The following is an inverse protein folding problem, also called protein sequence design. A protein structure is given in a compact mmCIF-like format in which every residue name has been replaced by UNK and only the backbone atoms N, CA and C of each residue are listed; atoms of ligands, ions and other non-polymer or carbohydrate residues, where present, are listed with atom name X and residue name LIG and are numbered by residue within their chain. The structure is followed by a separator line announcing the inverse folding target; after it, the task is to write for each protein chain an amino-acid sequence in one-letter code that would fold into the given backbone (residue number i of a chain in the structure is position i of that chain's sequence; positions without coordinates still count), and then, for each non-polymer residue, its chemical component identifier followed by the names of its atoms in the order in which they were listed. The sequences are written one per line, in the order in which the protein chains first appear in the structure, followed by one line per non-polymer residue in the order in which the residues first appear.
data_IF_891008866379
#
_entry.id   IF_891008866379
#
_cell.length_a   1.000
_cell.length_b   1.000
_cell.length_c   1.000
_cell.angle_alpha   90.00
_cell.angle_beta   90.00
_cell.angle_gamma   90.00
#
_symmetry.space_group_name_H-M   'P 1'
#
loop_
_entity.id
_entity.type
_entity.pdbx_description
1 polymer ?
#
# COMPACT_ATOMS: atom_id res chain seq x y z
N UNK A 1 16.27 -7.67 20.64
CA UNK A 1 15.28 -6.80 21.14
C UNK A 1 13.96 -6.59 19.74
N UNK A 2 12.95 -6.87 19.80
CA UNK A 2 11.98 -6.69 18.37
C UNK A 2 10.95 -5.47 19.08
N UNK A 3 11.05 -4.54 18.08
CA UNK A 3 10.01 -3.40 17.89
C UNK A 3 9.15 -3.85 17.20
N UNK A 4 7.82 -3.28 17.35
CA UNK A 4 6.66 -3.25 16.91
C UNK A 4 5.80 -1.84 16.56
N UNK A 5 5.73 -1.92 14.75
CA UNK A 5 5.71 -0.37 14.60
C UNK A 5 3.98 -0.69 14.08
N UNK A 6 3.24 0.24 13.68
CA UNK A 6 1.83 -0.36 13.15
C UNK A 6 1.54 1.46 12.19
N UNK A 7 1.26 1.18 11.33
CA UNK A 7 1.01 2.09 10.00
C UNK A 7 0.01 1.96 9.75
N UNK A 8 -0.80 2.72 8.89
CA UNK A 8 -2.31 2.85 8.03
C UNK A 8 -1.84 3.33 7.04
N UNK A 9 -2.88 2.68 5.79
CA UNK A 9 -2.96 3.44 4.58
C UNK A 9 -4.53 3.39 4.02
N UNK A 10 -5.21 3.94 3.11
CA UNK A 10 -6.27 3.65 2.36
C UNK A 10 -5.85 3.16 0.99
N UNK A 11 -6.70 2.08 0.58
CA UNK A 11 -6.74 1.76 -1.10
C UNK A 11 -7.48 1.16 -1.79
N UNK A 12 -7.68 1.20 -2.28
CA UNK A 12 -9.01 0.56 -3.37
C UNK A 12 -8.23 -1.19 -3.85
N UNK A 13 -9.11 -2.00 -4.22
CA UNK A 13 -9.07 -3.01 -4.94
C UNK A 13 -10.48 -3.86 -5.57
N UNK A 14 -10.33 -5.19 -6.18
CA UNK A 14 -11.38 -5.70 -6.48
C UNK A 14 -10.59 -6.96 -6.38
N UNK A 15 -12.03 -7.69 -6.43
CA UNK A 15 -11.34 -9.69 -6.36
C UNK A 15 -12.08 -10.33 -7.61
N UNK A 16 -11.39 -9.87 -8.32
CA UNK A 16 -11.92 -10.56 -10.71
C UNK A 16 -12.54 -11.54 -10.33
N UNK A 17 -11.85 -12.76 -9.28
CA UNK A 17 -12.66 -14.38 -9.35
C UNK A 17 -13.52 -14.34 -8.78
N UNK A 18 -14.01 -13.53 -7.94
CA UNK A 18 -15.08 -13.60 -7.36
C UNK A 18 -16.31 -13.36 -7.78
N UNK A 19 -17.64 -13.55 -7.92
CA UNK A 19 -18.60 -13.33 -8.84
C UNK A 19 -20.02 -12.50 -7.59
N UNK A 20 -19.40 -11.53 -6.47
CA UNK A 20 -20.20 -11.26 -4.97
C UNK A 20 -19.70 -9.86 -5.56
N UNK A 21 -20.00 -9.14 -4.30
CA UNK A 21 -19.48 -7.48 -4.23
C UNK A 21 -17.97 -7.39 -4.07
N UNK A 22 -17.74 -8.62 -3.40
CA UNK A 22 -16.03 -8.43 -3.75
C UNK A 22 -15.50 -8.08 -4.96
N UNK A 23 -15.63 -8.11 -6.24
CA UNK A 23 -15.52 -8.29 -7.86
C UNK A 23 -15.53 -6.53 -7.81
N UNK A 24 -16.76 -6.01 -7.33
CA UNK A 24 -16.66 -4.18 -7.55
C UNK A 24 -15.35 -3.42 -7.57
N UNK A 25 -15.53 -2.33 -7.47
CA UNK A 25 -13.87 -1.63 -7.15
C UNK A 25 -14.43 -1.19 -5.77
N UNK A 26 -13.96 -1.19 -4.39
CA UNK A 26 -14.11 -1.18 -3.06
C UNK A 26 -12.56 -0.51 -2.52
N UNK A 27 -13.11 0.18 -1.40
CA UNK A 27 -11.73 0.38 -0.90
C UNK A 27 -11.56 -0.25 0.96
N UNK A 28 -10.31 -0.23 1.37
CA UNK A 28 -10.29 -0.86 2.71
C UNK A 28 -8.88 0.35 3.41
N UNK A 29 -9.18 0.57 4.71
CA UNK A 29 -8.11 0.95 5.50
C UNK A 29 -7.50 -0.43 5.81
N UNK A 30 -6.21 -0.60 5.45
CA UNK A 30 -5.02 -1.59 5.63
C UNK A 30 -4.75 -1.10 6.78
N UNK A 31 -4.06 -1.81 7.52
CA UNK A 31 -2.96 -2.19 9.02
C UNK A 31 -1.69 -2.58 8.22
N UNK A 32 -0.41 -2.22 8.43
CA UNK A 32 0.56 -2.66 8.28
C UNK A 32 1.55 -2.54 9.49
N UNK A 33 1.98 -3.97 10.39
CA UNK A 33 2.37 -4.03 11.25
C UNK A 33 3.85 -4.55 11.33
N UNK A 34 4.62 -3.95 11.25
CA UNK A 34 6.09 -4.44 10.90
C UNK A 34 6.52 -4.37 12.46
N UNK A 35 8.26 -5.29 12.31
CA UNK A 35 8.27 -5.58 13.35
C UNK A 35 10.39 -6.25 13.16
N UNK A 36 10.74 -5.29 13.79
CA UNK A 36 12.17 -4.70 13.70
C UNK A 36 12.94 -5.48 14.58
N UNK A 37 13.98 -6.20 14.66
CA UNK A 37 14.78 -6.63 15.72
C UNK A 37 16.26 -5.48 15.38
N UNK A 38 16.45 -4.80 16.57
CA UNK A 38 17.31 -3.88 16.72
C UNK A 38 18.05 -4.36 18.04
N UNK A 39 19.29 -4.11 17.93
CA UNK A 39 20.23 -3.96 18.66
C UNK A 39 20.03 -2.80 19.94
N UNK A 40 20.58 -3.33 21.01
CA UNK A 40 19.89 -2.41 22.71
C UNK A 40 21.51 -1.15 22.74
N UNK A 41 21.59 -0.84 21.74
CA UNK A 41 22.81 0.07 21.16
C UNK A 41 22.27 1.43 21.04
N UNK A 42 21.28 2.33 22.04
CA UNK A 42 20.38 3.39 21.47
C UNK A 42 19.45 4.09 22.14
N UNK A 43 18.88 5.04 22.00
CA UNK A 43 17.97 5.47 22.19
C UNK A 43 16.76 4.51 21.52
N UNK A 44 15.73 4.33 22.23
CA UNK A 44 14.42 3.85 21.30
C UNK A 44 13.99 4.93 20.52
N UNK A 45 13.85 6.13 21.06
CA UNK A 45 12.98 7.18 20.67
C UNK A 45 13.13 7.18 19.29
N UNK A 46 15.00 7.23 18.81
CA UNK A 46 15.57 7.67 18.19
C UNK A 46 15.33 6.52 17.06
N UNK A 47 15.68 5.24 17.09
CA UNK A 47 14.99 4.24 15.95
C UNK A 47 13.17 4.24 16.12
N UNK A 48 12.56 4.91 16.59
CA UNK A 48 11.20 5.22 15.87
C UNK A 48 11.11 5.71 14.94
N UNK A 49 11.83 7.19 15.17
CA UNK A 49 11.90 8.29 14.18
C UNK A 49 12.22 7.78 12.90
N UNK A 50 13.54 7.16 13.26
CA UNK A 50 14.21 6.53 11.86
C UNK A 50 13.24 5.52 11.10
N UNK A 51 12.39 4.77 11.52
CA UNK A 51 11.91 3.51 11.13
C UNK A 51 10.32 4.58 10.36
N UNK A 52 9.93 5.34 10.91
CA UNK A 52 9.02 6.68 10.52
C UNK A 52 9.22 7.16 9.21
N UNK A 53 10.77 7.86 9.52
CA UNK A 53 10.93 8.34 8.11
C UNK A 53 11.40 7.59 6.45
N UNK A 54 11.86 6.17 7.05
CA UNK A 54 11.76 5.25 5.71
C UNK A 54 10.10 4.57 5.31
N UNK A 55 9.40 4.52 6.18
CA UNK A 55 8.30 3.72 5.72
C UNK A 55 7.03 4.27 5.53
N UNK A 56 7.19 5.59 6.25
CA UNK A 56 5.50 6.31 5.62
C UNK A 56 5.86 7.12 4.49
N UNK A 57 7.11 7.50 4.17
CA UNK A 57 7.00 8.33 2.56
C UNK A 57 6.84 6.96 1.80
N UNK A 58 7.49 5.45 2.14
CA UNK A 58 7.25 4.56 1.07
C UNK A 58 5.81 4.04 0.87
N UNK A 59 4.95 4.29 1.94
CA UNK A 59 3.20 3.68 1.83
C UNK A 59 2.73 4.78 1.43
N UNK A 60 3.05 6.40 1.04
CA UNK A 60 2.35 7.24 0.72
C UNK A 60 2.43 7.58 -0.44
N UNK A 61 3.84 6.50 -1.05
CA UNK A 61 4.32 7.23 -2.64
C UNK A 61 3.87 6.00 -3.18
N UNK A 62 3.77 4.34 -2.46
CA UNK A 62 3.52 2.92 -3.79
C UNK A 62 2.27 2.50 -2.97
N UNK A 63 1.40 3.21 -2.10
CA UNK A 63 0.30 2.70 -1.63
C UNK A 63 -0.85 3.06 -1.15
N UNK A 64 -0.40 4.07 -0.57
CA UNK A 64 -2.04 4.63 -0.02
C UNK A 64 -2.70 5.76 -1.02
N UNK A 65 -4.16 5.48 -0.96
CA UNK A 65 -4.46 5.95 -2.23
C UNK A 65 -4.72 5.23 -3.56
N UNK A 66 -3.81 3.98 -3.75
CA UNK A 66 -3.58 3.58 -4.83
C UNK A 66 -4.48 2.42 -5.41
N UNK A 67 -4.79 2.25 -6.00
CA UNK A 67 -5.73 0.81 -7.13
C UNK A 67 -4.67 -0.75 -6.55
N UNK A 68 -5.11 -1.27 -5.54
CA UNK A 68 -4.39 -2.49 -5.74
C UNK A 68 -4.85 -3.14 -6.56
N UNK A 69 -4.38 -3.41 -7.48
CA UNK A 69 -4.98 -4.66 -8.82
C UNK A 69 -4.07 -5.46 -9.05
N UNK A 70 -4.84 -6.41 -9.47
CA UNK A 70 -3.48 -7.90 -10.09
C UNK A 70 -3.53 -7.60 -11.53
N UNK A 71 -2.13 -7.85 -11.89
CA UNK A 71 -1.75 -7.26 -13.22
C UNK A 71 -2.26 -8.40 -14.46
N UNK A 72 -3.17 -9.74 -13.89
CA UNK A 72 -3.29 -10.22 -15.03
C UNK A 72 -5.54 -10.11 -14.94
N UNK A 73 -5.56 -9.09 -13.96
CA UNK A 73 -7.17 -8.72 -14.12
C UNK A 73 -6.98 -7.69 -15.35
N UNK A 74 -8.26 -8.01 -16.31
CA UNK A 74 -8.64 -7.39 -17.53
C UNK A 74 -8.65 -5.78 -17.21
N UNK A 75 -9.22 -5.37 -16.30
CA UNK A 75 -9.41 -4.03 -16.01
C UNK A 75 -7.93 -3.79 -15.64
N UNK A 76 -7.06 -4.23 -15.38
CA UNK A 76 -5.43 -3.57 -14.99
C UNK A 76 -5.02 -3.19 -17.04
N UNK A 77 -5.31 -3.82 -17.44
CA UNK A 77 -4.89 -3.40 -18.94
C UNK A 77 -5.73 -2.07 -19.67
N UNK A 78 -7.34 -2.32 -19.23
CA UNK A 78 -7.95 -0.85 -19.42
C UNK A 78 -7.66 0.21 -18.79
N UNK A 79 -7.26 0.12 -17.44
CA UNK A 79 -6.70 1.66 -16.97
C UNK A 79 -5.44 1.87 -17.70
N UNK A 80 -4.49 1.19 -17.76
CA UNK A 80 -3.34 1.17 -18.56
C UNK A 80 -3.16 2.15 -19.93
N UNK A 81 -4.68 1.23 -20.64
CA UNK A 81 -4.88 2.09 -21.98
C UNK A 81 -5.17 3.28 -21.50
N UNK A 82 -6.05 3.69 -20.74
CA UNK A 82 -6.75 4.75 -20.28
C UNK A 82 -5.70 5.62 -20.10
N UNK A 83 -4.66 5.79 -19.27
CA UNK A 83 -3.12 6.10 -18.97
C UNK A 83 -2.22 6.68 -20.02
N UNK A 84 -2.09 5.58 -20.89
CA UNK A 84 -1.57 5.68 -22.07
C UNK A 84 -2.29 6.66 -22.97
N UNK A 85 -3.66 6.63 -23.36
CA UNK A 85 -4.18 7.19 -24.32
C UNK A 85 -4.71 9.08 -23.68
N UNK A 86 -4.65 8.71 -22.27
CA UNK A 86 -4.90 10.57 -22.23
C UNK A 86 -4.00 11.22 -21.58
N UNK A 87 -2.51 10.59 -20.86
CA UNK A 87 -1.83 11.04 -20.39
C UNK A 87 -1.91 10.93 -18.95
N UNK A 88 -2.81 10.67 -18.30
CA UNK A 88 -3.10 10.58 -17.07
C UNK A 88 -2.58 9.68 -16.13
N UNK A 89 -2.11 10.53 -15.02
CA UNK A 89 -1.45 9.17 -13.76
C UNK A 89 -2.07 8.54 -13.46
N UNK A 90 -2.52 7.51 -12.65
CA UNK A 90 -2.92 7.29 -11.82
C UNK A 90 -2.17 5.68 -11.05
N UNK A 91 -2.09 5.95 -9.62
CA UNK A 91 -1.46 4.42 -9.11
C UNK A 91 -2.51 3.60 -8.67
N UNK A 92 -1.68 2.40 -9.77
CA UNK A 92 -1.85 0.92 -9.70
C UNK A 92 -1.05 -0.16 -9.33
#
# INVERSE_FOLDING_TARGET
MIIRKEYKFYAAHRNEELADKCRNLHGHRYGLSCFFEVERNGAISTLFGDFDEKIEPFLKSHYDHAMLINVHDPLYETLMDHCRRTGESLRL
#
